data_IF_961212645057
#
_entry.id   IF_961212645057
#
_cell.length_a   1.000
_cell.length_b   1.000
_cell.length_c   1.000
_cell.angle_alpha   90.00
_cell.angle_beta   90.00
_cell.angle_gamma   90.00
#
_symmetry.space_group_name_H-M   'P 1'
#
loop_
_entity.id
_entity.type
_entity.pdbx_description
1 polymer ?
#
# COMPACT_ATOMS: atom_id res chain seq x y z
N UNK A 1 1.23 -4.11 -9.38
CA UNK A 1 2.12 -5.22 -8.64
C UNK A 1 2.73 -4.68 -7.74
N UNK A 2 2.89 -5.86 -6.55
CA UNK A 2 3.61 -5.20 -4.66
C UNK A 2 4.43 -4.46 -5.10
N UNK A 3 5.13 -5.89 -5.32
CA UNK A 3 7.33 -4.92 -5.41
C UNK A 3 7.29 -3.79 -6.08
N UNK A 4 6.53 -3.33 -7.13
CA UNK A 4 6.69 -2.06 -8.04
C UNK A 4 6.18 -0.75 -7.33
N UNK A 5 5.24 -1.41 -6.32
CA UNK A 5 5.02 -0.05 -5.64
C UNK A 5 5.41 0.12 -4.54
N UNK A 6 6.11 -1.21 -4.07
CA UNK A 6 6.73 -0.66 -2.61
C UNK A 6 8.53 -0.40 -2.73
N UNK A 7 9.02 -1.04 -4.08
CA UNK A 7 10.26 -1.01 -4.28
C UNK A 7 11.09 0.62 -4.75
N UNK A 8 10.20 1.57 -5.12
CA UNK A 8 10.31 2.76 -5.20
C UNK A 8 11.07 3.48 -4.48
N UNK A 9 10.57 3.13 -3.03
CA UNK A 9 11.75 3.93 -1.96
C UNK A 9 12.89 3.57 -2.07
N UNK A 10 13.32 2.39 -2.28
CA UNK A 10 14.64 1.97 -2.06
C UNK A 10 15.04 1.87 -3.35
N UNK A 11 14.79 1.88 -4.39
CA UNK A 11 15.07 2.79 -5.68
C UNK A 11 15.15 4.02 -5.76
N UNK A 12 14.78 5.13 -5.14
CA UNK A 12 14.62 6.57 -4.95
C UNK A 12 15.79 6.38 -4.09
N UNK A 13 16.64 6.05 -3.32
CA UNK A 13 17.68 5.49 -1.88
C UNK A 13 18.55 5.18 -3.17
N UNK A 14 18.81 4.46 -3.69
CA UNK A 14 19.64 4.30 -4.58
C UNK A 14 20.33 5.14 -5.47
N UNK A 15 19.49 6.03 -5.89
CA UNK A 15 19.11 7.00 -7.00
C UNK A 15 19.73 7.87 -5.97
N UNK A 16 19.86 8.02 -4.87
CA UNK A 16 20.11 9.57 -4.38
C UNK A 16 19.12 10.31 -3.77
N UNK A 17 18.37 9.81 -3.89
CA UNK A 17 16.81 10.57 -3.62
C UNK A 17 16.56 10.24 -2.33
N UNK A 18 16.08 11.14 -1.07
CA UNK A 18 15.32 10.95 0.27
C UNK A 18 14.07 10.69 -0.09
N UNK A 19 13.47 9.69 -0.29
CA UNK A 19 12.34 8.81 -0.55
C UNK A 19 11.86 8.33 1.39
N UNK A 20 10.66 8.74 1.40
CA UNK A 20 10.02 8.43 2.78
C UNK A 20 9.32 7.07 2.56
N UNK A 21 9.56 5.95 3.23
CA UNK A 21 8.62 5.14 3.70
C UNK A 21 7.10 5.01 3.63
N UNK A 22 6.54 3.86 2.87
CA UNK A 22 5.12 4.13 3.02
C UNK A 22 4.50 3.84 4.32
N UNK A 23 3.86 5.65 4.49
CA UNK A 23 3.12 5.31 5.98
C UNK A 23 1.83 4.81 6.30
N UNK A 24 1.39 4.00 5.36
CA UNK A 24 -0.04 3.64 5.40
C UNK A 24 0.27 2.36 4.50
N UNK A 25 -0.16 1.00 4.42
CA UNK A 25 -0.03 -0.37 3.90
C UNK A 25 -1.22 -1.19 4.03
N UNK A 26 -2.43 -1.37 3.44
CA UNK A 26 -3.12 -2.51 3.26
C UNK A 26 -2.95 -3.69 2.40
N UNK A 27 -2.79 -5.23 2.53
CA UNK A 27 -2.21 -5.92 1.88
C UNK A 27 -3.75 -7.16 1.81
N UNK A 28 -3.99 -7.15 0.52
CA UNK A 28 -5.16 -8.10 0.29
C UNK A 28 -4.55 -9.38 -0.43
N UNK A 29 -4.20 -10.44 0.25
CA UNK A 29 -3.41 -11.64 -0.38
C UNK A 29 -3.99 -13.06 -0.22
N UNK A 30 -4.02 -13.76 -1.18
CA UNK A 30 -3.80 -14.75 -0.84
C UNK A 30 -2.97 -15.89 -0.86
N UNK A 31 -1.38 -15.23 -1.14
CA UNK A 31 -0.26 -15.94 -1.40
C UNK A 31 0.10 -15.53 0.30
N UNK A 32 0.74 -16.96 0.65
CA UNK A 32 0.93 -17.76 1.41
C UNK A 32 2.73 -17.34 2.04
N UNK A 33 3.13 -16.76 3.39
CA UNK A 33 4.83 -16.53 3.73
C UNK A 33 5.63 -17.91 3.69
N UNK A 34 5.06 -18.90 3.73
CA UNK A 34 5.93 -20.24 3.85
C UNK A 34 6.74 -20.69 2.35
N UNK A 35 6.65 -20.34 1.39
CA UNK A 35 7.32 -20.22 0.58
C UNK A 35 8.21 -19.37 -0.31
N UNK A 36 8.24 -18.15 0.76
CA UNK A 36 9.58 -17.51 0.49
C UNK A 36 9.24 -16.39 -0.87
N UNK A 37 7.83 -16.59 -1.32
CA UNK A 37 8.02 -15.83 -2.15
C UNK A 37 7.68 -14.11 -2.08
N UNK A 38 7.81 -12.92 -2.92
CA UNK A 38 7.93 -11.79 -2.74
C UNK A 38 6.66 -11.55 -3.29
N UNK A 39 5.42 -12.52 -3.23
CA UNK A 39 4.24 -12.34 -3.43
C UNK A 39 3.62 -12.14 -1.98
N UNK A 40 4.05 -13.25 -0.97
CA UNK A 40 3.74 -14.47 0.66
C UNK A 40 4.50 -12.96 1.02
N UNK A 41 5.85 -12.23 0.95
CA UNK A 41 5.99 -11.61 1.92
C UNK A 41 5.11 -10.21 2.82
N UNK A 42 5.40 -10.77 4.24
CA UNK A 42 5.13 -9.63 4.81
C UNK A 42 5.27 -8.14 5.10
N UNK A 43 4.00 -7.29 5.70
CA UNK A 43 4.51 -6.27 6.00
C UNK A 43 6.01 -5.79 6.81
N UNK A 44 5.97 -6.31 7.77
CA UNK A 44 7.05 -6.93 9.02
C UNK A 44 8.34 -7.00 8.12
N UNK A 45 8.74 -8.06 7.31
CA UNK A 45 9.66 -8.08 5.94
C UNK A 45 9.46 -7.00 5.35
N UNK A 46 8.90 -5.84 4.66
CA UNK A 46 8.80 -4.90 4.05
C UNK A 46 9.53 -3.69 4.84
N UNK A 47 9.11 -3.57 5.93
CA UNK A 47 9.61 -2.53 6.76
C UNK A 47 11.15 -2.81 7.00
N UNK A 48 11.62 -4.28 7.01
CA UNK A 48 13.12 -4.62 7.58
C UNK A 48 13.66 -3.84 6.41
N UNK A 49 13.26 -3.68 5.00
CA UNK A 49 13.91 -3.12 3.69
C UNK A 49 13.75 -1.79 3.66
N UNK A 50 13.37 -1.17 4.65
CA UNK A 50 12.52 0.20 4.49
C UNK A 50 11.49 1.07 3.34
N UNK A 51 10.74 -0.56 3.22
CA UNK A 51 9.85 -0.03 1.96
C UNK A 51 8.81 0.55 2.60
N UNK A 52 7.93 -0.36 3.67
CA UNK A 52 6.81 0.09 4.44
C UNK A 52 7.26 1.21 6.43
N UNK A 53 6.83 1.95 6.56
CA UNK A 53 6.92 2.47 8.00
C UNK A 53 6.33 1.29 8.59
N UNK A 54 6.44 1.39 10.13
CA UNK A 54 6.23 0.38 11.54
C UNK A 54 4.62 1.68 11.68
N UNK A 55 3.76 0.90 12.38
CA UNK A 55 2.29 1.22 13.14
C UNK A 55 0.80 0.97 12.34
N UNK A 56 1.05 1.90 11.02
CA UNK A 56 -0.38 1.79 10.55
C UNK A 56 -0.05 0.80 8.87
N UNK A 57 -0.01 -0.82 9.63
CA UNK A 57 -0.06 -1.45 8.58
C UNK A 57 -1.08 -2.89 8.68
N UNK A 58 -1.86 -3.29 7.57
CA UNK A 58 -2.86 -4.70 8.04
C UNK A 58 -2.70 -5.68 6.89
N UNK A 59 -2.38 -6.60 6.96
CA UNK A 59 -2.34 -8.35 5.97
C UNK A 59 -3.57 -8.30 5.91
N UNK A 60 -4.41 -8.85 5.08
CA UNK A 60 -5.77 -9.40 4.80
C UNK A 60 -5.59 -10.72 4.23
N UNK A 61 -5.98 -12.11 4.73
CA UNK A 61 -5.62 -13.09 3.99
C UNK A 61 -7.34 -13.16 3.30
N UNK A 62 -7.15 -13.00 1.95
CA UNK A 62 -8.90 -13.87 1.14
C UNK A 62 -8.70 -12.66 -0.33
N UNK A 63 -9.44 -13.52 -1.13
CA UNK A 63 -9.33 -12.78 -2.33
C UNK A 63 -9.93 -11.45 -2.58
N UNK A 64 -9.79 -10.51 -3.52
CA UNK A 64 -9.75 -9.32 -3.87
C UNK A 64 -11.03 -9.24 -4.08
N UNK A 65 -11.70 -9.91 -4.87
CA UNK A 65 -13.03 -9.96 -5.03
C UNK A 65 -14.27 -9.64 -4.03
N UNK A 66 -13.50 -10.08 -2.62
CA UNK A 66 -14.41 -10.14 -1.25
C UNK A 66 -13.88 -9.22 -0.80
N UNK A 67 -12.64 -8.55 -0.98
CA UNK A 67 -12.45 -8.07 0.58
C UNK A 67 -11.97 -7.01 -0.18
N UNK A 68 -11.60 -6.40 -1.32
CA UNK A 68 -11.36 -5.23 -1.53
C UNK A 68 -13.34 -4.48 -1.57
N UNK A 69 -14.43 -4.54 -2.03
CA UNK A 69 -15.39 -4.79 -2.09
C UNK A 69 -15.77 -3.98 -0.34
N UNK A 70 -15.83 -4.64 0.19
CA UNK A 70 -15.95 -4.51 1.18
C UNK A 70 -15.35 -2.99 2.10
N UNK A 71 -14.10 -3.18 1.84
CA UNK A 71 -13.36 -2.26 2.18
C UNK A 71 -13.54 -0.73 1.53
N UNK A 72 -13.29 -0.78 0.03
CA UNK A 72 -14.09 0.58 -0.07
C UNK A 72 -15.58 0.98 0.16
N UNK A 73 -16.44 -0.07 0.73
CA UNK A 73 -17.58 0.07 0.99
C UNK A 73 -17.54 1.06 2.25
N UNK A 74 -16.77 0.49 3.03
CA UNK A 74 -16.87 1.14 4.70
C UNK A 74 -15.99 2.03 4.67
N UNK A 75 -15.35 2.59 3.56
CA UNK A 75 -14.35 4.12 3.36
C UNK A 75 -15.40 5.02 2.79
N UNK A 76 -16.34 4.39 2.26
CA UNK A 76 -16.82 5.37 1.63
C UNK A 76 -17.94 5.80 2.08
N UNK A 77 -18.67 4.68 3.14
CA UNK A 77 -19.69 5.37 3.65
C UNK A 77 -19.74 6.09 4.98
N UNK A 78 -18.15 5.08 5.50
CA UNK A 78 -17.62 6.31 6.29
C UNK A 78 -17.92 7.87 6.68
N UNK A 79 -17.85 8.57 5.25
CA UNK A 79 -17.69 9.76 5.05
C UNK A 79 -16.47 10.51 4.88
N UNK A 80 -15.76 10.30 5.50
CA UNK A 80 -13.96 10.61 5.75
C UNK A 80 -13.84 11.74 4.73
N UNK A 81 -14.29 11.35 3.33
CA UNK A 81 -13.98 11.80 2.06
C UNK A 81 -14.37 13.37 1.99
N UNK A 82 -15.56 12.98 2.67
CA UNK A 82 -16.68 14.86 2.30
C UNK A 82 -15.54 16.08 3.06
N UNK A 83 -14.93 16.12 3.92
CA UNK A 83 -14.19 16.83 4.66
C UNK A 83 -12.38 17.31 3.98
N UNK A 84 -12.26 16.35 3.00
CA UNK A 84 -10.91 16.36 1.84
C UNK A 84 -11.01 17.28 0.81
N UNK A 85 -10.24 18.19 0.91
CA UNK A 85 -9.99 18.86 -0.33
C UNK A 85 -10.07 18.44 -1.72
N UNK A 86 -10.72 18.85 -2.39
CA UNK A 86 -10.77 18.01 -3.84
C UNK A 86 -9.20 18.41 -4.96
N UNK A 87 -8.50 17.06 -5.45
CA UNK A 87 -7.47 17.56 -6.09
C UNK A 87 -7.83 17.45 -7.61
N UNK A 88 -7.79 18.87 -8.25
CA UNK A 88 -8.51 19.21 -9.39
C UNK A 88 -7.18 18.64 -10.49
N UNK A 89 -7.10 17.56 -10.42
CA UNK A 89 -6.24 16.64 -11.20
C UNK A 89 -6.30 16.93 -13.11
N UNK A 90 -7.61 17.47 -13.35
CA UNK A 90 -7.84 17.59 -14.54
C UNK A 90 -7.18 19.15 -15.09
N UNK A 91 -6.72 19.46 -14.25
CA UNK A 91 -6.09 21.32 -14.65
C UNK A 91 -4.44 20.96 -14.87
N UNK A 92 -3.90 19.28 -14.68
CA UNK A 92 -2.72 19.35 -14.65
C UNK A 92 -2.59 18.92 -16.69
N UNK A 93 -3.42 18.60 -16.81
CA UNK A 93 -3.97 17.92 -18.45
C UNK A 93 -4.18 18.75 -19.85
N UNK A 94 -3.79 20.37 -18.94
CA UNK A 94 -3.88 21.71 -19.96
C UNK A 94 -2.86 22.12 -20.74
#
# INVERSE_FOLDING_TARGET
PKNFTQDIVVAADVLGKEAKMHKYAIQLTVADERDGALSGSTLKEAHSWGKVAEGTTQMVFGEATITFPLLASYAYHKGNWKGRKGREFNKILK
#
